data_IF_620131099186
#
_entry.id   IF_620131099186
#
_cell.length_a   1.000
_cell.length_b   1.000
_cell.length_c   1.000
_cell.angle_alpha   90.00
_cell.angle_beta   90.00
_cell.angle_gamma   90.00
#
_symmetry.space_group_name_H-M   'P 1'
#
loop_
_entity.id
_entity.type
_entity.pdbx_description
1 polymer ?
#
# COMPACT_ATOMS: atom_id res chain seq x y z
N UNK A 1 15.89 -5.05 19.31
CA UNK A 1 15.47 -4.98 17.55
C UNK A 1 14.96 -3.62 17.80
N UNK A 2 16.00 -2.50 17.14
CA UNK A 2 15.73 -0.92 17.48
C UNK A 2 15.37 -0.30 16.35
N UNK A 3 13.39 -0.38 15.95
CA UNK A 3 12.77 0.37 15.36
C UNK A 3 13.31 1.57 15.22
N UNK A 4 13.92 1.64 14.56
CA UNK A 4 14.79 3.48 14.06
C UNK A 4 12.99 4.26 13.58
N UNK A 5 12.64 5.14 14.28
CA UNK A 5 11.62 5.79 13.65
C UNK A 5 12.13 7.20 13.17
N UNK A 6 12.40 6.81 12.00
CA UNK A 6 12.97 7.98 10.84
C UNK A 6 11.56 8.42 10.53
N UNK A 7 11.19 9.56 10.47
CA UNK A 7 10.71 10.56 9.41
C UNK A 7 9.20 10.21 9.17
N UNK A 8 8.54 10.50 10.12
CA UNK A 8 6.64 10.72 9.66
C UNK A 8 6.05 9.28 8.67
N UNK A 9 6.13 7.93 9.29
CA UNK A 9 6.39 6.93 8.71
C UNK A 9 5.01 7.06 7.85
N UNK A 10 5.06 6.84 6.62
CA UNK A 10 3.77 7.39 5.89
C UNK A 10 3.01 6.33 5.01
N UNK A 11 3.88 4.50 5.52
CA UNK A 11 2.89 3.56 5.40
C UNK A 11 3.33 3.46 7.42
N UNK A 12 2.16 3.06 7.64
CA UNK A 12 1.63 2.32 8.98
C UNK A 12 1.64 0.92 9.01
N UNK A 13 1.55 -0.28 9.93
CA UNK A 13 1.18 -0.68 10.10
C UNK A 13 -0.21 -1.56 10.57
N UNK A 14 -1.03 -1.92 10.51
CA UNK A 14 -2.56 -1.63 11.11
C UNK A 14 -2.84 -3.12 11.49
N UNK A 15 -3.98 -3.29 11.71
CA UNK A 15 -4.64 -4.78 12.08
C UNK A 15 -5.53 -5.07 10.15
N UNK A 16 -5.50 -3.98 9.39
CA UNK A 16 -5.87 -4.20 8.37
C UNK A 16 -4.51 -4.29 7.02
N UNK A 17 -3.29 -4.16 7.88
CA UNK A 17 -2.17 -4.70 6.85
C UNK A 17 -1.41 -3.09 6.72
N UNK A 18 -0.55 -2.91 5.77
CA UNK A 18 0.12 -1.74 5.58
C UNK A 18 -0.35 -0.97 5.08
N UNK A 19 -1.00 0.22 5.57
CA UNK A 19 -2.05 1.68 5.34
C UNK A 19 -1.01 3.02 5.22
N UNK A 20 -1.37 3.87 4.42
CA UNK A 20 -0.89 4.92 4.19
C UNK A 20 -1.19 5.44 5.10
N UNK A 21 -0.24 6.25 5.77
CA UNK A 21 -0.29 7.12 7.12
C UNK A 21 -1.57 8.93 6.86
N UNK A 22 -2.44 8.56 7.87
CA UNK A 22 -3.79 10.02 7.55
C UNK A 22 -4.85 9.27 6.86
N UNK A 23 -4.60 8.16 6.38
CA UNK A 23 -5.90 7.71 5.68
C UNK A 23 -6.29 6.11 6.22
N UNK A 24 -7.35 5.40 5.48
CA UNK A 24 -7.64 4.11 5.95
C UNK A 24 -7.25 3.04 4.56
N UNK A 25 -6.56 3.80 4.00
CA UNK A 25 -6.33 3.10 2.23
C UNK A 25 -4.79 2.34 2.31
N UNK A 26 -5.11 0.59 2.31
CA UNK A 26 -3.91 0.13 1.96
C UNK A 26 -2.96 0.07 0.76
N UNK A 27 -1.98 -0.45 0.81
CA UNK A 27 -0.72 0.01 -0.27
C UNK A 27 -1.82 -1.35 -1.18
N UNK A 28 -2.24 -2.25 -0.44
CA UNK A 28 -3.01 -3.02 -0.88
C UNK A 28 -4.16 -2.67 -1.98
N UNK A 29 -4.92 -1.72 -1.78
CA UNK A 29 -6.07 -0.70 -2.40
C UNK A 29 -5.00 -0.55 -3.68
N UNK A 30 -4.23 0.34 -3.67
CA UNK A 30 -3.08 0.74 -4.95
C UNK A 30 -2.46 -0.30 -5.61
N UNK A 31 -2.27 -1.50 -5.06
CA UNK A 31 -1.22 -2.78 -5.52
C UNK A 31 -2.27 -3.04 -6.83
N UNK A 32 -3.58 -3.07 -7.20
CA UNK A 32 -4.35 -3.56 -8.34
C UNK A 32 -3.71 -2.04 -9.71
N UNK A 33 -3.97 -1.06 -9.44
CA UNK A 33 -3.60 0.27 -10.22
C UNK A 33 -1.82 0.12 -10.48
N UNK A 34 -0.79 -0.29 -9.88
CA UNK A 34 0.74 -0.44 -9.87
C UNK A 34 0.55 -1.25 -10.54
N UNK A 35 0.26 -2.48 -10.67
CA UNK A 35 0.72 -3.88 -11.22
C UNK A 35 -0.16 -3.55 -12.78
N UNK A 36 -1.48 -2.60 -12.54
CA UNK A 36 -1.79 -2.83 -14.26
C UNK A 36 -0.88 -1.05 -15.19
N UNK A 37 0.16 -0.57 -14.12
CA UNK A 37 0.80 0.02 -14.54
C UNK A 37 0.08 1.46 -14.77
N UNK A 38 -0.81 2.00 -14.00
CA UNK A 38 -1.77 3.14 -13.75
C UNK A 38 -0.41 4.79 -13.41
N UNK A 39 -0.75 5.69 -13.84
CA UNK A 39 -0.03 6.84 -13.74
C UNK A 39 -0.34 7.05 -12.58
N UNK A 40 0.93 7.74 -12.09
CA UNK A 40 0.68 7.81 -10.26
C UNK A 40 -0.06 8.75 -9.76
N UNK A 41 0.06 9.68 -10.79
CA UNK A 41 -1.59 11.28 -10.80
C UNK A 41 -2.95 10.83 -11.35
N UNK A 42 -3.03 8.77 -11.70
CA UNK A 42 -4.44 9.06 -11.82
C UNK A 42 -4.89 8.24 -10.54
N UNK A 43 -3.74 7.18 -9.91
CA UNK A 43 -3.78 6.67 -8.47
C UNK A 43 -4.53 7.42 -7.14
N UNK A 44 -3.36 8.83 -7.38
CA UNK A 44 -3.93 9.62 -6.48
C UNK A 44 -5.22 10.50 -6.51
N UNK A 45 -5.72 10.94 -7.85
CA UNK A 45 -6.78 11.51 -7.73
C UNK A 45 -7.97 10.66 -7.84
N UNK A 46 -8.12 9.05 -7.56
CA UNK A 46 -8.77 8.12 -7.84
C UNK A 46 -9.05 7.90 -5.86
N UNK A 47 -7.80 8.02 -5.10
CA UNK A 47 -8.10 8.00 -3.43
C UNK A 47 -7.90 9.35 -2.92
N UNK A 48 -8.25 10.24 -3.58
CA UNK A 48 -7.60 11.27 -3.43
C UNK A 48 -6.52 11.87 -2.19
N UNK A 49 -5.19 11.39 -2.51
CA UNK A 49 -4.36 10.83 -1.95
C UNK A 49 -3.88 12.25 -2.13
N UNK A 50 -2.42 13.11 -1.33
CA UNK A 50 -1.53 13.98 -1.17
C UNK A 50 -0.31 13.50 -2.14
N UNK A 51 0.30 14.35 -2.73
CA UNK A 51 1.42 14.11 -3.71
C UNK A 51 2.54 13.37 -2.69
N UNK A 52 2.73 13.65 -1.29
CA UNK A 52 3.30 12.78 -0.57
C UNK A 52 3.14 11.54 -0.16
N UNK A 53 1.99 11.45 -0.18
CA UNK A 53 1.33 10.11 0.31
C UNK A 53 1.60 8.83 -0.70
N UNK A 54 1.43 9.24 -1.86
CA UNK A 54 1.22 8.83 -3.10
C UNK A 54 2.83 8.51 -3.48
N UNK A 55 3.76 9.01 -3.48
CA UNK A 55 5.16 9.25 -3.57
C UNK A 55 6.04 8.35 -2.34
N UNK A 56 5.39 8.11 -1.41
CA UNK A 56 5.70 7.46 -0.18
C UNK A 56 5.42 5.89 -0.17
N UNK A 57 4.08 5.94 -0.45
CA UNK A 57 3.66 4.52 -0.72
C UNK A 57 4.08 3.91 -2.33
N UNK A 58 4.47 4.57 -3.40
CA UNK A 58 4.91 3.63 -4.55
C UNK A 58 6.77 3.70 -4.05
N UNK A 59 7.13 3.80 -3.29
CA UNK A 59 8.64 4.05 -2.95
C UNK A 59 8.48 3.23 -1.91
N UNK A 60 7.68 2.79 -1.25
CA UNK A 60 7.73 1.73 -0.23
C UNK A 60 7.45 0.13 -0.60
N UNK A 61 6.36 0.69 -2.01
CA UNK A 61 6.07 -0.82 -2.39
C UNK A 61 7.45 -1.07 -3.19
N UNK A 62 8.37 0.16 -3.73
CA UNK A 62 9.35 -0.77 -5.01
C UNK A 62 10.28 -1.39 -4.38
N UNK A 63 10.42 -0.22 -2.90
CA UNK A 63 11.52 -0.86 -1.95
C UNK A 63 11.39 -2.55 -1.69
N UNK A 64 10.06 -2.89 -1.01
CA UNK A 64 9.41 -3.89 -0.47
C UNK A 64 8.88 -4.56 -1.42
N UNK A 65 9.29 -4.83 -2.94
CA UNK A 65 8.29 -5.07 -3.71
C UNK A 65 7.76 -6.80 -3.56
N UNK A 66 9.12 -7.77 -3.47
CA UNK A 66 8.46 -9.21 -3.20
C UNK A 66 7.79 -9.56 -2.10
N UNK A 67 8.27 -8.91 -0.60
CA UNK A 67 7.55 -8.60 0.64
C UNK A 67 5.57 -8.20 -0.06
N UNK A 68 5.23 -7.22 -0.39
CA UNK A 68 4.21 -6.49 -0.39
C UNK A 68 3.54 -7.26 -1.92
N UNK A 69 4.03 -8.17 -2.50
CA UNK A 69 3.64 -8.57 -3.64
C UNK A 69 3.01 -10.05 -2.64
N UNK A 70 3.67 -10.42 -2.21
CA UNK A 70 3.48 -11.87 -1.26
C UNK A 70 2.29 -12.02 -0.53
N UNK A 71 2.43 -11.10 0.53
CA UNK A 71 1.15 -10.06 0.90
C UNK A 71 -0.24 -10.10 0.39
N UNK A 72 -0.11 -9.62 -0.53
CA UNK A 72 -0.91 -9.37 -1.54
C UNK A 72 -1.60 -10.30 -2.17
N UNK A 73 -0.93 -11.52 -2.35
CA UNK A 73 -1.66 -12.49 -3.17
C UNK A 73 -2.06 -13.48 -1.93
N UNK A 74 -1.65 -13.49 -0.69
CA UNK A 74 -2.63 -14.15 0.30
C UNK A 74 -3.48 -13.20 0.90
N UNK A 75 -3.78 -11.86 0.74
CA UNK A 75 -4.97 -11.30 0.76
C UNK A 75 -6.21 -11.27 0.03
N UNK A 76 -5.54 -11.74 -1.28
CA UNK A 76 -6.63 -11.91 -2.62
C UNK A 76 -6.85 -13.31 -2.21
N UNK A 77 -6.12 -13.98 -1.75
CA UNK A 77 -6.64 -15.79 -1.68
C UNK A 77 -7.23 -16.34 -1.02
N UNK A 78 -7.31 -15.25 0.61
CA UNK A 78 -8.35 -15.03 1.05
C UNK A 78 -9.77 -14.12 1.16
N UNK A 79 -9.61 -13.48 0.47
CA UNK A 79 -10.98 -12.76 -0.21
C UNK A 79 -11.58 -13.56 -1.05
N UNK A 80 -11.29 -14.46 -1.92
CA UNK A 80 -11.56 -15.49 -2.82
C UNK A 80 -12.24 -16.77 -1.78
N UNK A 81 -11.62 -16.94 -0.85
CA UNK A 81 -11.71 -17.99 -0.09
C UNK A 81 -13.32 -17.95 0.82
N UNK A 82 -13.84 -16.45 1.50
CA UNK A 82 -14.54 -15.85 2.17
C UNK A 82 -15.81 -15.73 0.84
N UNK A 83 -15.39 -15.93 -0.03
CA UNK A 83 -16.29 -15.30 -0.83
C UNK A 83 -17.08 -16.91 -1.34
N UNK A 84 -16.87 -18.08 -1.01
CA UNK A 84 -17.34 -19.34 -1.34
C UNK A 84 -17.94 -19.82 -0.49
#
# INVERSE_FOLDING_TARGET
>A
MTTVPNERTAIIRTERGLTIAGTRITIYDIMDYVTAQYPSKFIRGLFDLTEAQINAALAYIEANRADVEAEYQIVLKEAEELRL
#
